data_IF_195601436534
#
_entry.id   IF_195601436534
#
_cell.length_a   1.000
_cell.length_b   1.000
_cell.length_c   1.000
_cell.angle_alpha   90.00
_cell.angle_beta   90.00
_cell.angle_gamma   90.00
#
_symmetry.space_group_name_H-M   'P 1'
#
loop_
_entity.id
_entity.type
_entity.pdbx_description
1 polymer ?
#
# COMPACT_ATOMS: atom_id res chain seq x y z
N UNK A 1 33.83 -45.26 -17.16
CA UNK A 1 33.79 -45.88 -18.39
C UNK A 1 34.15 -44.89 -19.13
N UNK A 2 35.55 -44.59 -19.80
CA UNK A 2 36.04 -44.87 -20.63
C UNK A 2 35.65 -44.06 -22.05
N UNK A 3 36.22 -43.17 -22.87
CA UNK A 3 37.60 -43.27 -23.55
C UNK A 3 37.71 -42.62 -24.34
N UNK A 4 38.78 -41.30 -24.55
CA UNK A 4 40.06 -40.96 -25.14
C UNK A 4 39.74 -41.54 -26.75
N UNK A 5 40.66 -40.49 -27.23
CA UNK A 5 41.63 -40.31 -28.64
C UNK A 5 41.67 -39.13 -29.23
N UNK A 6 42.52 -37.97 -29.07
CA UNK A 6 44.32 -37.95 -29.58
C UNK A 6 44.13 -38.23 -31.38
N UNK A 7 44.50 -37.02 -31.87
CA UNK A 7 45.64 -37.57 -32.83
C UNK A 7 45.92 -35.75 -33.10
N UNK A 8 47.22 -35.53 -33.13
CA UNK A 8 48.08 -35.27 -33.22
C UNK A 8 48.79 -35.34 -34.84
N UNK A 9 49.48 -34.17 -35.56
CA UNK A 9 50.41 -33.44 -36.61
C UNK A 9 49.78 -32.84 -37.53
N UNK A 10 50.69 -32.28 -38.43
CA UNK A 10 52.27 -32.14 -38.13
C UNK A 10 52.62 -30.76 -38.99
N UNK A 11 53.24 -30.21 -38.89
CA UNK A 11 54.09 -29.14 -39.43
C UNK A 11 54.94 -29.67 -40.91
N UNK A 12 54.96 -28.53 -41.78
CA UNK A 12 56.32 -28.70 -42.20
C UNK A 12 56.95 -27.19 -42.85
N UNK A 13 57.97 -26.88 -42.32
CA UNK A 13 59.00 -26.15 -42.83
C UNK A 13 59.14 -26.12 -43.90
N UNK A 14 58.83 -24.38 -45.15
CA UNK A 14 60.26 -24.74 -46.03
C UNK A 14 60.53 -23.01 -46.05
N UNK A 15 61.80 -23.33 -46.86
CA UNK A 15 62.67 -22.17 -46.46
C UNK A 15 62.97 -21.07 -47.65
N UNK A 16 63.34 -19.79 -47.61
CA UNK A 16 64.21 -18.94 -48.01
C UNK A 16 63.86 -18.63 -49.32
N UNK A 17 63.82 -17.43 -50.14
CA UNK A 17 64.62 -16.41 -51.32
C UNK A 17 64.66 -15.12 -50.51
N UNK A 18 66.16 -14.68 -50.81
CA UNK A 18 66.27 -13.35 -50.51
C UNK A 18 66.40 -12.99 -52.54
N UNK A 19 65.55 -11.73 -52.05
CA UNK A 19 65.87 -10.92 -53.81
C UNK A 19 65.49 -9.80 -53.46
N UNK A 20 66.64 -8.45 -54.05
CA UNK A 20 66.64 -7.32 -53.37
C UNK A 20 66.89 -6.71 -54.71
N UNK A 21 66.01 -5.54 -54.39
CA UNK A 21 66.36 -3.97 -55.38
C UNK A 21 65.08 -3.40 -54.77
N UNK A 22 65.36 -2.08 -54.24
CA UNK A 22 65.58 -0.72 -55.04
C UNK A 22 64.27 -0.02 -55.38
N UNK A 23 63.81 0.93 -54.35
CA UNK A 23 62.94 2.09 -54.87
C UNK A 23 62.10 2.46 -53.39
N UNK A 24 63.06 3.71 -53.14
CA UNK A 24 62.20 5.14 -52.36
C UNK A 24 61.23 5.09 -52.64
N UNK A 25 60.27 4.65 -51.78
CA UNK A 25 59.00 5.54 -51.80
C UNK A 25 58.85 5.80 -49.71
N UNK A 26 59.10 7.36 -49.40
CA UNK A 26 58.41 7.38 -48.45
C UNK A 26 57.09 7.98 -48.75
N UNK A 27 56.33 6.87 -47.90
CA UNK A 27 55.17 6.92 -47.81
C UNK A 27 55.15 7.69 -45.61
N UNK A 28 54.56 9.34 -46.53
CA UNK A 28 54.35 9.60 -44.95
C UNK A 28 53.24 9.47 -44.15
N UNK A 29 53.42 8.63 -43.47
CA UNK A 29 52.74 7.62 -42.44
C UNK A 29 52.34 9.31 -41.73
N UNK A 30 51.42 10.18 -42.38
CA UNK A 30 50.62 11.14 -41.59
C UNK A 30 49.84 10.13 -40.35
N UNK A 31 50.53 10.60 -39.39
CA UNK A 31 49.69 10.39 -37.71
C UNK A 31 48.95 11.36 -37.49
N UNK A 32 47.51 10.21 -37.80
CA UNK A 32 46.33 11.05 -38.01
C UNK A 32 46.75 10.67 -35.98
N UNK A 33 46.58 12.28 -35.28
CA UNK A 33 46.29 12.09 -33.93
C UNK A 33 45.13 11.98 -34.05
N UNK A 34 44.37 11.02 -33.29
CA UNK A 34 43.04 10.90 -33.14
C UNK A 34 43.11 11.71 -31.89
N UNK A 35 42.49 12.61 -32.34
CA UNK A 35 41.89 14.23 -31.06
C UNK A 35 41.23 13.28 -29.92
N UNK A 36 41.86 12.52 -29.10
CA UNK A 36 41.21 11.69 -27.65
C UNK A 36 40.18 12.31 -26.61
N UNK A 37 39.24 13.12 -27.96
CA UNK A 37 38.31 13.77 -27.04
C UNK A 37 37.18 13.06 -26.67
N UNK A 38 36.82 12.65 -25.28
CA UNK A 38 35.54 12.16 -24.50
C UNK A 38 34.65 12.89 -25.03
N UNK A 39 33.44 11.88 -25.48
CA UNK A 39 32.29 12.11 -26.39
C UNK A 39 31.68 12.12 -24.40
N UNK A 40 30.82 13.73 -24.22
CA UNK A 40 29.69 13.82 -23.05
C UNK A 40 28.90 14.08 -23.37
N UNK A 41 27.79 13.94 -22.24
CA UNK A 41 26.59 15.17 -22.66
C UNK A 41 26.23 16.12 -21.61
N UNK A 42 25.85 16.94 -21.75
CA UNK A 42 26.00 18.16 -20.81
C UNK A 42 24.44 18.21 -20.60
N UNK A 43 24.37 19.17 -19.27
CA UNK A 43 22.57 20.08 -19.08
C UNK A 43 23.19 21.48 -18.76
N UNK A 44 22.41 21.87 -18.59
CA UNK A 44 22.27 23.40 -18.48
C UNK A 44 21.88 23.20 -16.72
N UNK A 45 22.45 23.99 -15.77
CA UNK A 45 22.38 24.11 -14.44
C UNK A 45 21.33 25.21 -14.22
N UNK A 46 20.02 24.62 -13.74
CA UNK A 46 19.19 25.48 -14.06
C UNK A 46 18.72 26.33 -12.00
N UNK A 47 18.66 27.17 -12.00
CA UNK A 47 17.50 27.57 -10.85
C UNK A 47 15.73 27.64 -10.73
N UNK A 48 15.91 26.65 -9.91
CA UNK A 48 14.37 26.68 -10.11
C UNK A 48 13.76 26.09 -8.55
N UNK A 49 12.57 25.45 -8.44
CA UNK A 49 11.52 25.52 -7.28
C UNK A 49 12.02 24.24 -7.24
N UNK A 50 12.96 23.39 -6.00
CA UNK A 50 13.58 22.49 -5.27
C UNK A 50 12.62 21.49 -4.92
N UNK A 51 11.65 20.35 -5.27
CA UNK A 51 11.11 19.39 -4.68
C UNK A 51 12.09 18.68 -3.31
N UNK A 52 12.30 18.80 -2.49
CA UNK A 52 12.22 17.74 -1.46
C UNK A 52 11.22 16.82 -1.75
N UNK A 53 12.16 15.40 -1.78
CA UNK A 53 11.08 13.74 -1.57
C UNK A 53 11.21 12.87 -0.24
N UNK A 54 10.40 12.60 -0.14
CA UNK A 54 10.81 11.56 0.93
C UNK A 54 9.75 10.19 0.31
N UNK A 55 10.93 9.25 0.50
CA UNK A 55 10.10 7.96 -0.63
C UNK A 55 10.18 7.07 1.28
N UNK A 56 9.14 6.30 1.31
CA UNK A 56 8.65 5.19 2.05
C UNK A 56 7.73 4.27 1.30
N UNK A 57 8.18 2.84 2.29
CA UNK A 57 7.50 1.21 1.52
C UNK A 57 6.32 1.65 2.67
N UNK A 58 5.00 1.29 2.45
CA UNK A 58 3.85 0.71 2.99
C UNK A 58 3.26 -0.37 2.09
N UNK A 59 1.91 -0.38 2.66
CA UNK A 59 0.92 -1.17 2.75
C UNK A 59 0.17 -0.49 2.43
N UNK A 60 -1.41 -1.27 1.39
CA UNK A 60 -2.65 -0.96 1.26
C UNK A 60 -3.54 -1.74 2.15
N UNK A 61 -4.30 -0.71 3.00
CA UNK A 61 -5.47 -1.41 3.41
C UNK A 61 -6.59 -0.99 3.55
N UNK A 62 -7.41 -1.60 4.03
CA UNK A 62 -8.91 -1.39 4.01
C UNK A 62 -9.70 -0.22 5.04
N UNK A 63 -9.54 1.20 4.59
CA UNK A 63 -9.99 1.91 5.60
C UNK A 63 -11.11 1.65 5.98
N UNK A 64 -12.32 1.06 5.55
CA UNK A 64 -13.68 0.08 6.76
C UNK A 64 -13.52 -0.98 5.90
N UNK A 65 -13.52 -1.89 6.91
CA UNK A 65 -13.57 -3.60 6.57
C UNK A 65 -14.80 -4.07 8.13
N UNK A 66 -15.04 -4.94 7.68
CA UNK A 66 -15.94 -5.86 8.80
C UNK A 66 -15.43 -7.69 8.35
N UNK A 67 -15.36 -7.98 10.05
CA UNK A 67 -14.71 -9.13 9.58
C UNK A 67 -16.40 -9.79 10.24
N UNK A 68 -16.95 -10.96 9.32
CA UNK A 68 -18.01 -11.41 9.83
C UNK A 68 -18.05 -12.94 10.55
N UNK A 69 -18.78 -13.34 11.89
CA UNK A 69 -18.37 -13.94 12.39
C UNK A 69 -19.51 -14.54 12.50
N UNK A 70 -20.01 -16.09 13.27
CA UNK A 70 -21.20 -16.38 13.72
C UNK A 70 -21.41 -16.46 14.96
N UNK A 71 -22.29 -15.79 15.39
CA UNK A 71 -22.64 -15.94 16.60
C UNK A 71 -23.80 -17.05 17.42
N UNK A 72 -24.22 -18.09 16.35
CA UNK A 72 -25.17 -18.69 16.95
C UNK A 72 -23.99 -20.08 16.45
N UNK A 73 -24.45 -21.32 16.69
CA UNK A 73 -23.79 -22.59 16.30
C UNK A 73 -24.83 -23.58 15.07
N UNK A 74 -24.50 -23.95 14.43
CA UNK A 74 -24.97 -24.66 13.45
C UNK A 74 -24.32 -24.93 12.28
N UNK A 75 -25.10 -26.62 11.49
CA UNK A 75 -24.07 -26.26 10.22
C UNK A 75 -24.65 -25.34 9.01
N UNK A 76 -23.57 -24.58 8.51
CA UNK A 76 -24.26 -23.82 7.12
C UNK A 76 -24.85 -24.77 6.13
N UNK A 77 -25.55 -24.24 5.82
CA UNK A 77 -26.91 -24.70 4.87
C UNK A 77 -26.62 -23.89 3.57
N UNK A 78 -26.63 -22.72 3.71
CA UNK A 78 -26.43 -21.73 2.38
C UNK A 78 -25.38 -21.04 2.26
N UNK A 79 -24.55 -20.61 1.22
CA UNK A 79 -23.35 -19.78 0.80
C UNK A 79 -23.84 -18.90 -0.30
N UNK A 80 -24.37 -17.90 -0.01
CA UNK A 80 -24.74 -17.31 -1.21
C UNK A 80 -23.99 -15.86 -1.98
N UNK A 81 -22.93 -15.87 -1.64
CA UNK A 81 -21.50 -15.33 -2.25
C UNK A 81 -20.39 -15.50 -2.36
N UNK A 82 -19.25 -15.44 -2.72
CA UNK A 82 -17.94 -16.02 -3.07
C UNK A 82 -16.40 -14.98 -2.82
N UNK A 83 -15.88 -15.55 -2.85
CA UNK A 83 -14.42 -14.57 -2.83
C UNK A 83 -14.64 -13.46 -4.01
N UNK A 84 -14.27 -12.26 -3.88
CA UNK A 84 -14.17 -10.70 -4.96
C UNK A 84 -15.65 -10.90 -4.97
N UNK A 85 -16.69 -11.35 -4.84
CA UNK A 85 -17.79 -10.68 -4.89
C UNK A 85 -18.87 -9.87 -4.40
N UNK A 86 -19.20 -8.79 -5.09
CA UNK A 86 -19.64 -7.30 -4.34
C UNK A 86 -20.87 -7.90 -3.74
N UNK A 87 -20.93 -7.37 -2.31
CA UNK A 87 -22.45 -7.36 -2.09
C UNK A 87 -22.92 -6.06 -1.15
N UNK A 88 -24.51 -5.86 -1.41
CA UNK A 88 -25.45 -4.97 -0.86
C UNK A 88 -24.87 -4.86 0.96
N UNK A 89 -25.17 -3.58 1.07
CA UNK A 89 -25.87 -3.53 2.48
C UNK A 89 -27.10 -4.76 2.81
N UNK A 90 -26.66 -5.05 3.67
CA UNK A 90 -28.56 -6.14 4.66
C UNK A 90 -28.53 -7.15 3.64
N UNK A 91 -27.49 -7.38 2.42
CA UNK A 91 -27.64 -8.44 1.64
C UNK A 91 -27.02 -9.81 2.64
N UNK A 92 -27.97 -10.96 2.14
CA UNK A 92 -27.46 -12.36 3.14
C UNK A 92 -26.39 -13.09 1.99
N UNK A 93 -25.59 -13.15 3.03
CA UNK A 93 -24.12 -13.56 3.09
C UNK A 93 -24.07 -15.24 2.80
N UNK A 94 -24.89 -15.68 3.76
CA UNK A 94 -24.67 -17.23 4.18
C UNK A 94 -25.78 -17.62 5.58
N UNK A 95 -26.27 -18.86 4.85
CA UNK A 95 -27.25 -19.46 6.42
C UNK A 95 -26.49 -20.60 6.93
N UNK A 96 -27.15 -20.66 8.77
CA UNK A 96 -26.92 -21.88 9.52
C UNK A 96 -28.07 -22.63 9.34
N UNK A 97 -27.94 -23.73 9.30
CA UNK A 97 -29.45 -24.63 9.53
C UNK A 97 -30.26 -24.11 11.17
N UNK A 98 -31.44 -23.18 10.75
CA UNK A 98 -32.08 -22.33 11.50
C UNK A 98 -33.14 -23.39 12.60
N UNK A 99 -33.21 -24.74 12.11
CA UNK A 99 -34.63 -25.70 12.57
C UNK A 99 -34.63 -25.59 14.34
N UNK A 100 -34.17 -25.73 14.73
CA UNK A 100 -33.92 -26.26 15.85
C UNK A 100 -34.32 -24.82 16.68
N UNK A 101 -33.22 -23.80 16.06
CA UNK A 101 -33.32 -22.24 16.84
C UNK A 101 -34.80 -21.26 16.58
N UNK A 102 -35.34 -22.31 15.61
CA UNK A 102 -36.76 -21.31 14.65
C UNK A 102 -37.76 -22.28 16.27
N UNK A 103 -37.82 -23.35 16.48
CA UNK A 103 -38.77 -24.30 16.86
C UNK A 103 -38.50 -23.49 18.63
N UNK A 104 -37.39 -23.29 19.25
CA UNK A 104 -37.16 -22.39 20.51
C UNK A 104 -37.57 -21.68 20.39
N UNK A 105 -37.47 -20.44 19.04
CA UNK A 105 -38.31 -18.92 19.48
C UNK A 105 -40.28 -19.25 19.56
N UNK A 106 -40.66 -20.16 18.08
CA UNK A 106 -41.83 -20.41 18.52
C UNK A 106 -42.07 -20.72 19.84
N UNK A 107 -41.47 -21.84 20.48
CA UNK A 107 -42.34 -22.14 21.76
C UNK A 107 -42.09 -21.21 23.21
N UNK A 108 -40.86 -19.96 22.66
CA UNK A 108 -41.07 -19.49 23.50
C UNK A 108 -41.91 -18.12 23.51
N UNK A 109 -42.15 -18.07 22.19
CA UNK A 109 -43.51 -16.86 21.70
C UNK A 109 -44.81 -17.84 22.22
N UNK A 110 -44.58 -19.05 22.36
CA UNK A 110 -46.20 -19.21 23.24
C UNK A 110 -46.18 -18.82 24.57
N UNK A 111 -45.17 -19.50 24.95
CA UNK A 111 -44.85 -19.25 26.74
C UNK A 111 -45.27 -17.93 26.90
N UNK A 112 -44.93 -16.71 26.13
CA UNK A 112 -44.92 -15.13 26.14
C UNK A 112 -46.38 -14.78 25.87
N UNK A 113 -47.11 -15.58 25.06
CA UNK A 113 -48.63 -15.15 24.95
C UNK A 113 -49.66 -16.32 25.94
N UNK A 114 -48.98 -16.77 26.48
CA UNK A 114 -49.32 -17.41 27.69
C UNK A 114 -49.24 -16.58 28.96
N UNK A 115 -47.99 -15.86 29.22
CA UNK A 115 -47.65 -15.37 30.23
C UNK A 115 -48.38 -13.73 30.42
N UNK A 116 -48.89 -13.13 28.78
CA UNK A 116 -49.49 -12.37 28.73
C UNK A 116 -50.86 -12.53 28.89
N UNK A 117 -51.46 -13.15 28.48
CA UNK A 117 -53.22 -13.95 29.08
C UNK A 117 -53.55 -13.58 30.74
N UNK A 118 -51.74 -13.88 31.49
CA UNK A 118 -51.86 -14.61 33.20
C UNK A 118 -51.71 -13.01 33.31
N UNK A 119 -51.15 -12.03 33.24
CA UNK A 119 -51.13 -10.82 33.22
C UNK A 119 -52.22 -9.99 33.30
N UNK A 120 -53.02 -10.22 32.04
CA UNK A 120 -54.31 -9.38 32.04
C UNK A 120 -55.37 -10.55 33.21
N UNK A 121 -55.20 -11.59 33.26
CA UNK A 121 -56.12 -11.86 34.64
C UNK A 121 -55.91 -11.62 35.87
N UNK A 122 -54.80 -11.32 35.76
CA UNK A 122 -53.66 -10.70 37.26
C UNK A 122 -54.42 -9.38 37.55
N UNK A 123 -54.40 -8.18 36.41
CA UNK A 123 -55.30 -6.91 36.56
C UNK A 123 -56.50 -6.92 36.53
N UNK A 124 -57.50 -7.94 35.55
CA UNK A 124 -58.67 -8.05 36.33
C UNK A 124 -59.08 -8.47 37.80
N UNK A 125 -58.10 -9.02 38.45
CA UNK A 125 -58.60 -10.15 39.66
C UNK A 125 -58.14 -8.52 40.53
N UNK A 126 -57.53 -7.47 40.11
CA UNK A 126 -57.19 -6.42 40.67
C UNK A 126 -57.96 -5.52 41.10
N UNK A 127 -59.27 -5.68 39.78
CA UNK A 127 -60.36 -4.50 39.76
C UNK A 127 -59.98 -3.67 38.39
N UNK A 128 -58.32 -3.78 37.76
CA UNK A 128 -58.46 -3.01 36.70
C UNK A 128 -58.74 -3.78 35.22
N UNK A 129 -58.99 -2.62 33.97
CA UNK A 129 -59.17 -3.51 32.91
C UNK A 129 -57.98 -3.46 32.27
N UNK A 130 -57.61 -5.04 31.76
CA UNK A 130 -56.34 -4.51 30.89
C UNK A 130 -55.93 -3.53 30.08
N UNK A 131 -57.01 -3.04 29.31
CA UNK A 131 -56.46 -1.88 28.38
C UNK A 131 -56.67 -0.45 28.95
N UNK A 132 -56.61 -0.44 30.21
CA UNK A 132 -56.92 0.93 31.09
C UNK A 132 -55.92 1.86 30.91
N UNK A 133 -55.67 3.36 30.30
CA UNK A 133 -54.46 3.79 30.38
C UNK A 133 -53.82 3.73 32.08
N UNK A 134 -54.95 4.11 32.80
CA UNK A 134 -54.56 4.70 34.28
C UNK A 134 -54.25 3.90 35.41
N UNK A 135 -53.53 2.70 34.77
CA UNK A 135 -53.52 1.40 35.95
C UNK A 135 -52.29 2.16 36.50
N UNK A 136 -52.20 2.27 37.90
CA UNK A 136 -50.78 2.23 38.23
C UNK A 136 -49.64 1.59 38.49
N UNK A 137 -48.90 2.63 38.30
CA UNK A 137 -47.80 1.17 37.55
C UNK A 137 -47.20 0.14 38.56
N UNK A 138 -47.27 0.25 40.00
CA UNK A 138 -47.04 -0.57 41.07
C UNK A 138 -48.21 -1.81 40.78
N UNK A 139 -49.41 -1.33 40.41
CA UNK A 139 -50.10 -2.55 39.90
C UNK A 139 -49.50 -3.74 38.41
N UNK A 140 -49.75 -2.78 37.96
CA UNK A 140 -48.71 -2.99 36.42
C UNK A 140 -47.75 -4.15 36.70
N UNK A 141 -46.64 -3.29 37.22
CA UNK A 141 -45.56 -4.25 37.80
C UNK A 141 -45.75 -5.56 38.72
N UNK A 142 -46.51 -5.81 39.68
CA UNK A 142 -46.87 -6.47 40.28
C UNK A 142 -47.54 -7.84 39.40
N UNK A 143 -48.73 -7.36 38.47
CA UNK A 143 -48.75 -8.26 37.43
C UNK A 143 -48.19 -8.94 36.34
N UNK A 144 -47.27 -8.26 36.02
CA UNK A 144 -46.03 -8.53 35.23
C UNK A 144 -45.30 -9.82 35.91
N UNK A 145 -44.78 -9.43 37.23
CA UNK A 145 -44.63 -10.29 37.65
C UNK A 145 -44.61 -11.63 38.21
N UNK A 146 -45.58 -11.63 38.85
CA UNK A 146 -46.73 -12.48 39.23
C UNK A 146 -47.46 -13.55 38.07
N UNK A 147 -47.43 -13.32 36.88
CA UNK A 147 -47.63 -13.52 35.49
C UNK A 147 -46.59 -14.37 34.86
N UNK A 148 -45.08 -13.62 35.35
CA UNK A 148 -44.39 -14.43 34.91
C UNK A 148 -43.74 -13.48 33.46
N UNK A 149 -44.47 -12.82 33.27
CA UNK A 149 -44.20 -11.84 31.85
C UNK A 149 -43.20 -11.37 31.36
N UNK A 150 -42.25 -10.99 32.92
CA UNK A 150 -40.98 -10.32 32.16
C UNK A 150 -40.16 -11.29 32.19
N UNK A 151 -40.43 -12.88 32.44
CA UNK A 151 -39.29 -13.78 32.56
C UNK A 151 -39.47 -14.36 31.18
N UNK A 152 -40.53 -14.74 30.96
CA UNK A 152 -41.00 -14.95 29.25
C UNK A 152 -40.45 -14.19 28.13
N UNK A 153 -40.73 -12.70 27.96
CA UNK A 153 -40.24 -11.58 27.75
C UNK A 153 -38.61 -11.87 27.43
N UNK A 154 -38.23 -11.36 28.20
CA UNK A 154 -36.62 -11.93 27.92
C UNK A 154 -36.13 -13.55 27.29
N UNK A 155 -36.60 -14.53 27.54
CA UNK A 155 -36.31 -15.75 26.95
C UNK A 155 -37.33 -15.50 25.82
N UNK A 156 -38.08 -14.75 25.08
CA UNK A 156 -38.37 -15.01 23.73
C UNK A 156 -37.34 -14.07 23.13
N UNK A 157 -37.02 -13.10 23.68
CA UNK A 157 -35.90 -12.08 23.10
C UNK A 157 -34.52 -12.96 22.67
N UNK A 158 -34.29 -13.21 23.73
CA UNK A 158 -33.24 -14.33 23.71
C UNK A 158 -33.35 -15.08 22.23
N UNK A 159 -34.52 -16.19 22.06
CA UNK A 159 -34.64 -17.21 21.21
C UNK A 159 -35.09 -16.37 20.04
N UNK A 160 -35.51 -15.16 20.01
CA UNK A 160 -35.71 -14.50 18.80
C UNK A 160 -34.24 -14.00 18.24
N UNK A 161 -33.49 -13.54 18.65
CA UNK A 161 -32.18 -12.95 18.48
C UNK A 161 -31.35 -14.30 18.43
N UNK A 162 -31.22 -15.05 18.78
CA UNK A 162 -30.63 -16.22 18.11
C UNK A 162 -30.90 -16.96 16.83
N UNK A 163 -32.42 -17.09 16.82
CA UNK A 163 -32.91 -17.55 15.23
C UNK A 163 -32.20 -16.19 14.24
N UNK A 164 -32.45 -15.20 14.55
CA UNK A 164 -32.03 -13.94 13.59
C UNK A 164 -30.73 -13.96 13.11
N UNK A 165 -29.93 -14.28 14.23
CA UNK A 165 -28.33 -14.53 13.76
C UNK A 165 -28.61 -16.02 12.95
N UNK A 166 -29.12 -16.80 12.94
CA UNK A 166 -28.92 -17.47 11.72
C UNK A 166 -28.41 -17.78 10.07
N UNK A 167 -28.69 -16.53 10.17
CA UNK A 167 -28.66 -15.71 8.85
C UNK A 167 -27.70 -14.10 8.55
N UNK A 168 -26.32 -14.46 8.40
CA UNK A 168 -25.19 -13.47 8.53
C UNK A 168 -25.62 -12.85 7.18
N UNK A 169 -25.76 -11.81 7.48
CA UNK A 169 -25.40 -10.22 6.47
C UNK A 169 -24.45 -9.56 6.61
N UNK A 170 -24.43 -8.95 4.95
CA UNK A 170 -23.15 -7.65 5.04
C UNK A 170 -23.78 -6.63 5.96
N UNK A 171 -22.72 -5.64 6.86
CA UNK A 171 -23.34 -4.47 7.73
C UNK A 171 -22.94 -3.45 6.30
N UNK A 172 -22.27 -3.20 5.62
CA UNK A 172 -22.09 -1.99 4.70
C UNK A 172 -22.15 -2.95 3.04
N UNK A 173 -22.33 -2.55 1.63
CA UNK A 173 -21.64 -2.31 0.96
C UNK A 173 -20.62 -2.67 0.69
N UNK A 174 -19.74 -3.93 0.28
CA UNK A 174 -18.66 -4.14 -0.10
C UNK A 174 -18.36 -5.45 -1.02
N UNK A 175 -16.50 -5.79 -1.16
CA UNK A 175 -16.08 -6.91 -1.74
C UNK A 175 -15.86 -8.15 -0.30
N UNK A 176 -16.40 -8.98 -0.86
CA UNK A 176 -15.80 -10.46 -0.22
C UNK A 176 -14.35 -10.88 -0.12
N UNK A 177 -14.35 -10.90 0.83
CA UNK A 177 -12.61 -11.31 0.99
C UNK A 177 -12.35 -12.94 2.16
N UNK A 178 -11.45 -13.42 1.70
CA UNK A 178 -11.17 -14.72 3.14
C UNK A 178 -12.66 -15.45 3.55
N UNK A 179 -12.97 -15.87 3.01
CA UNK A 179 -14.26 -16.82 2.59
C UNK A 179 -13.78 -18.36 2.19
N UNK A 180 -13.56 -18.93 3.49
CA UNK A 180 -12.99 -20.25 3.24
C UNK A 180 -13.46 -21.37 3.50
N UNK A 181 -15.18 -21.35 4.42
CA UNK A 181 -15.85 -21.93 4.60
C UNK A 181 -17.03 -22.77 3.27
N UNK A 182 -17.40 -24.13 3.91
CA UNK A 182 -18.15 -24.18 2.74
C UNK A 182 -19.46 -24.82 3.65
N UNK A 183 -20.83 -25.23 2.63
CA UNK A 183 -22.11 -25.95 3.08
C UNK A 183 -21.81 -26.94 3.79
N UNK A 184 -22.31 -27.64 4.58
CA UNK A 184 -22.62 -28.21 5.18
C UNK A 184 -21.31 -28.53 6.56
N UNK A 185 -20.34 -27.39 6.56
CA UNK A 185 -19.67 -27.29 7.28
C UNK A 185 -19.84 -26.78 8.56
N UNK A 186 -19.40 -27.26 9.73
CA UNK A 186 -20.12 -25.99 11.41
C UNK A 186 -19.58 -24.56 11.23
N UNK A 187 -20.52 -24.04 11.23
CA UNK A 187 -20.26 -22.54 11.78
C UNK A 187 -19.30 -22.63 13.23
N UNK A 188 -18.60 -21.43 13.12
CA UNK A 188 -17.47 -20.75 13.73
C UNK A 188 -17.46 -19.56 14.61
N UNK A 189 -17.64 -19.23 15.78
CA UNK A 189 -17.92 -18.14 16.29
C UNK A 189 -16.53 -17.29 16.83
N UNK A 190 -15.13 -18.26 16.88
CA UNK A 190 -13.88 -17.86 17.47
C UNK A 190 -13.19 -17.31 15.92
N UNK A 191 -13.67 -17.74 14.81
CA UNK A 191 -13.40 -17.36 14.05
C UNK A 191 -14.11 -16.62 12.41
N UNK A 192 -13.27 -15.14 12.16
CA UNK A 192 -14.76 -14.84 10.55
C UNK A 192 -14.76 -15.79 9.51
N UNK A 193 -16.32 -15.78 9.30
CA UNK A 193 -16.63 -16.43 8.08
C UNK A 193 -16.05 -16.21 7.05
N UNK A 194 -15.70 -14.55 6.98
CA UNK A 194 -15.55 -13.73 5.69
C UNK A 194 -15.56 -12.67 5.90
N UNK A 195 -14.59 -11.84 5.24
CA UNK A 195 -14.29 -10.37 5.36
C UNK A 195 -15.07 -9.52 4.34
N UNK A 196 -15.59 -8.26 4.59
CA UNK A 196 -16.19 -7.47 3.94
C UNK A 196 -15.38 -5.78 3.45
N UNK A 197 -15.20 -5.95 2.43
CA UNK A 197 -14.10 -4.93 2.12
C UNK A 197 -14.89 -3.98 1.51
N UNK A 198 -14.64 -2.60 2.31
CA UNK A 198 -15.27 -1.42 1.33
C UNK A 198 -14.12 -0.97 0.14
N UNK A 199 -14.39 -1.21 -0.95
CA UNK A 199 -13.45 -1.03 -2.27
C UNK A 199 -12.71 0.75 -2.12
N UNK A 200 -13.78 1.38 -1.84
CA UNK A 200 -13.90 3.10 -2.30
C UNK A 200 -13.51 3.82 -0.86
N UNK A 201 -12.70 2.78 -0.04
CA UNK A 201 -12.45 3.47 1.08
C UNK A 201 -10.84 2.87 1.52
N UNK A 202 -9.67 3.03 0.83
CA UNK A 202 -8.62 1.99 0.48
C UNK A 202 -7.59 3.31 1.38
N UNK A 203 -6.48 2.77 2.29
CA UNK A 203 -5.66 4.03 2.90
C UNK A 203 -4.48 3.13 2.39
N UNK A 204 -3.04 3.83 2.70
CA UNK A 204 -1.71 3.33 3.12
C UNK A 204 -1.39 3.67 4.27
N UNK A 205 -0.84 2.41 4.97
CA UNK A 205 -0.21 2.58 5.77
C UNK A 205 1.11 2.82 5.46
N UNK A 206 2.15 3.36 6.10
CA UNK A 206 3.72 3.40 5.79
C UNK A 206 3.98 3.80 7.21
N UNK A 207 5.70 3.99 7.20
CA UNK A 207 6.24 4.52 8.03
C UNK A 207 6.97 5.57 7.46
N UNK A 208 7.81 6.49 8.85
CA UNK A 208 8.84 7.51 8.43
C UNK A 208 9.60 7.68 9.90
N UNK A 209 11.26 8.01 9.67
CA UNK A 209 11.39 7.84 10.84
C UNK A 209 11.42 9.12 11.46
N UNK A 210 11.26 8.95 13.12
CA UNK A 210 11.81 10.55 13.74
C UNK A 210 11.95 12.30 13.03
N UNK A 211 13.09 11.67 12.41
CA UNK A 211 13.82 13.06 11.83
C UNK A 211 12.84 13.24 10.74
N UNK A 212 12.38 12.65 10.33
CA UNK A 212 11.18 12.97 9.37
C UNK A 212 9.76 13.76 9.27
N UNK A 213 9.51 13.58 10.58
CA UNK A 213 8.61 14.19 11.35
C UNK A 213 8.15 15.44 10.96
N UNK A 214 8.80 16.04 11.07
CA UNK A 214 8.93 17.73 10.23
C UNK A 214 8.19 17.90 8.96
N UNK A 215 8.44 16.74 8.14
CA UNK A 215 8.37 16.87 7.13
C UNK A 215 7.11 16.33 6.24
N UNK A 216 6.26 15.50 7.26
CA UNK A 216 4.90 15.15 6.89
C UNK A 216 4.11 15.78 7.97
N UNK A 217 2.98 16.29 7.41
CA UNK A 217 1.79 17.05 7.77
C UNK A 217 0.86 16.32 7.13
N UNK A 218 -0.53 16.18 8.41
CA UNK A 218 -1.86 16.04 7.87
C UNK A 218 -2.38 16.83 7.06
N UNK A 219 -3.36 16.41 6.10
CA UNK A 219 -3.33 16.88 4.81
C UNK A 219 -2.51 17.15 3.72
N UNK A 220 -1.05 16.38 3.98
CA UNK A 220 -0.21 16.79 2.59
C UNK A 220 -0.62 15.96 1.88
N UNK A 221 -0.03 16.32 0.21
CA UNK A 221 -0.59 14.75 -0.86
C UNK A 221 0.68 13.95 -0.60
N UNK A 222 0.36 12.04 -1.00
CA UNK A 222 1.29 11.11 -1.32
C UNK A 222 0.97 11.03 -2.79
N UNK A 223 2.25 10.56 -3.51
CA UNK A 223 2.22 9.55 -4.64
C UNK A 223 2.75 8.25 -4.30
N UNK A 224 1.37 7.66 -4.57
CA UNK A 224 1.45 6.41 -4.78
C UNK A 224 1.48 4.84 -5.21
N UNK A 225 3.16 4.33 -5.78
CA UNK A 225 3.29 3.55 -6.80
C UNK A 225 2.95 2.32 -6.00
N UNK A 226 2.14 0.75 -6.42
CA UNK A 226 1.62 -0.19 -6.13
C UNK A 226 3.36 -1.12 -7.19
N UNK A 227 4.12 -1.90 -6.50
CA UNK A 227 4.82 -2.74 -6.90
C UNK A 227 4.90 -3.43 -8.34
N UNK A 228 3.29 -4.37 -8.01
CA UNK A 228 3.02 -4.89 -8.80
C UNK A 228 2.48 -4.16 -10.27
N UNK A 229 2.08 -3.00 -10.48
CA UNK A 229 1.48 -2.12 -10.91
C UNK A 229 2.72 -1.24 -11.58
N UNK A 230 3.78 -2.02 -12.44
CA UNK A 230 5.02 -0.57 -12.68
C UNK A 230 3.98 0.66 -13.72
N UNK A 231 4.28 1.90 -13.31
CA UNK A 231 4.07 2.94 -14.20
C UNK A 231 2.70 3.35 -14.27
N UNK A 232 1.99 3.06 -13.08
CA UNK A 232 0.75 3.17 -12.40
C UNK A 232 0.98 4.42 -11.16
N UNK A 233 0.15 5.16 -10.76
CA UNK A 233 0.59 5.52 -9.47
C UNK A 233 -0.63 6.41 -9.48
N UNK A 234 -1.30 6.51 -7.87
CA UNK A 234 -2.46 7.20 -7.32
C UNK A 234 -1.90 8.22 -6.19
N UNK A 235 -3.02 8.97 -6.40
CA UNK A 235 -2.96 10.08 -5.79
C UNK A 235 -3.56 9.85 -4.28
N UNK A 236 -3.11 10.55 -3.19
CA UNK A 236 -4.05 10.31 -2.18
C UNK A 236 -3.38 11.59 -1.02
N UNK A 237 -3.51 11.31 0.14
CA UNK A 237 -3.38 12.63 1.10
C UNK A 237 -3.07 12.00 2.83
N UNK A 238 -2.28 12.57 3.35
CA UNK A 238 -2.03 11.84 4.92
C UNK A 238 -3.55 12.21 5.65
N UNK A 239 -4.19 11.38 6.45
CA UNK A 239 -5.27 11.77 7.26
C UNK A 239 -4.47 11.48 8.71
N UNK A 240 -3.74 10.89 9.12
CA UNK A 240 -3.09 10.45 10.24
C UNK A 240 -1.88 9.53 10.30
N UNK A 241 -1.02 10.53 11.47
CA UNK A 241 0.06 10.34 12.19
C UNK A 241 0.00 10.22 13.80
N UNK A 242 0.56 8.69 13.87
CA UNK A 242 0.54 8.28 14.97
C UNK A 242 1.41 9.20 15.48
N UNK A 243 0.97 9.89 17.14
CA UNK A 243 1.77 10.44 17.82
C UNK A 243 2.93 9.61 19.25
N UNK A 244 2.70 8.42 18.39
CA UNK A 244 3.65 7.31 19.26
C UNK A 244 4.99 7.13 18.26
N UNK A 245 6.05 7.23 18.65
CA UNK A 245 7.01 6.62 18.22
C UNK A 245 7.46 5.29 18.65
N UNK A 246 7.51 4.00 17.43
CA UNK A 246 7.86 2.71 18.24
C UNK A 246 9.80 3.12 18.40
N UNK A 247 9.62 1.38 18.91
CA UNK A 247 10.94 0.87 19.89
C UNK A 247 12.08 1.04 18.72
N UNK A 248 12.58 1.05 17.58
CA UNK A 248 12.94 1.30 16.33
C UNK A 248 12.83 2.65 15.57
N UNK A 249 12.59 3.43 16.14
CA UNK A 249 12.71 5.20 15.79
C UNK A 249 11.58 5.47 14.86
N UNK A 250 10.00 4.75 14.30
CA UNK A 250 9.67 5.05 13.40
C UNK A 250 8.43 5.70 13.63
N UNK A 251 7.71 6.37 12.98
CA UNK A 251 6.18 6.72 13.28
C UNK A 251 5.52 6.30 11.95
N UNK A 252 4.07 5.89 12.51
CA UNK A 252 2.96 5.23 11.40
C UNK A 252 2.20 6.33 10.99
N UNK A 253 2.61 6.68 9.90
CA UNK A 253 1.45 7.54 9.15
C UNK A 253 0.45 6.52 8.12
N UNK A 254 -0.84 7.30 7.98
CA UNK A 254 -2.11 6.69 7.24
C UNK A 254 -2.08 7.56 6.28
N UNK A 255 -2.20 7.56 5.09
CA UNK A 255 -2.73 7.90 3.88
C UNK A 255 -3.89 7.54 3.35
N UNK A 256 -4.84 8.54 3.11
CA UNK A 256 -6.07 8.04 2.26
C UNK A 256 -6.15 8.05 0.83
N UNK A 257 -6.58 7.23 0.17
CA UNK A 257 -5.87 7.09 -1.64
C UNK A 257 -7.86 7.97 -2.10
N UNK A 258 -7.11 8.51 -3.24
CA UNK A 258 -8.67 9.25 -3.46
C UNK A 258 -9.30 8.42 -4.41
N UNK A 259 -8.70 7.64 -5.17
CA UNK A 259 -9.20 6.74 -5.84
C UNK A 259 -9.00 5.52 -6.47
N UNK A 260 -9.17 4.52 -5.40
CA UNK A 260 -8.79 3.66 -4.93
C UNK A 260 -9.24 2.35 -5.93
N UNK A 261 -8.86 2.74 -7.68
CA UNK A 261 -9.15 1.46 -8.42
C UNK A 261 -8.34 0.43 -8.75
N UNK A 262 -8.83 -1.01 -8.83
CA UNK A 262 -7.61 -1.93 -8.94
C UNK A 262 -6.87 -2.49 -8.29
N UNK A 263 -6.65 -1.92 -6.99
CA UNK A 263 -6.06 -2.13 -5.55
C UNK A 263 -7.00 -2.63 -4.46
N UNK A 264 -6.00 -3.69 -4.05
CA UNK A 264 -6.25 -4.99 -3.52
C UNK A 264 -5.73 -4.81 -1.83
N UNK A 265 -6.21 -4.47 -0.57
CA UNK A 265 -5.73 -4.93 0.44
C UNK A 265 -4.36 -5.93 0.52
N UNK A 266 -3.28 -5.20 1.68
CA UNK A 266 -1.96 -6.08 1.95
C UNK A 266 -1.26 -5.85 -0.06
N UNK A 267 -1.72 -5.22 -0.78
CA UNK A 267 -0.84 -4.76 -1.37
C UNK A 267 0.30 -3.78 -1.03
N UNK A 268 1.63 -4.11 -1.39
CA UNK A 268 3.20 -3.12 -0.79
C UNK A 268 2.75 -2.39 -2.14
N UNK A 269 3.61 -1.23 -1.72
CA UNK A 269 3.47 0.34 -2.39
C UNK A 269 4.82 0.91 -1.75
N UNK A 270 5.15 1.82 -2.84
CA UNK A 270 6.04 3.70 -2.05
C UNK A 270 5.18 4.38 -2.36
N UNK A 271 5.31 4.99 -1.07
CA UNK A 271 4.61 6.40 -0.83
C UNK A 271 5.95 7.75 -0.97
N UNK A 272 5.61 8.25 -1.88
CA UNK A 272 6.08 9.61 -2.21
C UNK A 272 5.30 10.81 -1.91
N UNK A 273 6.47 11.56 -0.68
CA UNK A 273 5.96 13.10 -0.44
C UNK A 273 6.51 13.99 -0.87
N UNK A 274 6.40 14.88 -1.76
CA UNK A 274 7.15 15.74 -1.98
C UNK A 274 6.60 17.71 -1.58
N UNK A 275 7.81 17.98 -1.09
CA UNK A 275 7.03 19.46 -0.55
C UNK A 275 8.49 20.25 -1.15
N UNK A 276 8.27 21.44 -1.41
CA UNK A 276 9.21 22.80 -2.39
C UNK A 276 9.54 23.35 -1.02
N UNK A 277 11.31 22.69 -1.09
CA UNK A 277 12.15 23.14 -0.17
C UNK A 277 12.87 24.43 -0.42
N UNK A 278 12.38 25.80 -1.49
CA UNK A 278 12.98 26.63 -1.75
C UNK A 278 13.10 26.48 -3.30
N UNK A 279 13.98 27.69 -3.89
CA UNK A 279 14.62 28.04 -4.83
C UNK A 279 16.32 27.80 -4.90
N UNK A 280 16.89 26.42 -5.52
CA UNK A 280 17.74 25.72 -5.69
C UNK A 280 18.48 26.14 -7.11
N UNK A 281 19.90 25.84 -7.33
CA UNK A 281 20.26 25.40 -8.65
C UNK A 281 20.79 24.13 -8.33
N UNK A 282 20.03 23.53 -9.54
CA UNK A 282 19.86 22.04 -9.37
C UNK A 282 20.48 21.40 -10.61
N UNK A 283 20.98 20.14 -10.32
CA UNK A 283 21.67 19.33 -11.46
C UNK A 283 21.54 17.73 -11.46
N UNK A 284 21.56 16.97 -12.36
CA UNK A 284 21.08 15.83 -12.50
C UNK A 284 22.08 15.13 -11.31
N UNK A 285 21.66 14.01 -10.89
CA UNK A 285 22.25 13.15 -9.75
C UNK A 285 23.75 12.49 -10.56
N UNK A 286 23.64 12.68 -12.33
CA UNK A 286 24.34 11.97 -12.46
C UNK A 286 26.16 12.95 -12.99
N UNK A 287 25.54 14.33 -12.96
CA UNK A 287 26.72 15.20 -12.76
C UNK A 287 27.27 15.32 -11.77
N UNK A 288 27.07 15.21 -10.36
CA UNK A 288 27.94 14.67 -9.72
C UNK A 288 28.44 13.59 -9.29
N UNK A 289 30.18 13.52 -9.26
CA UNK A 289 30.88 12.79 -9.17
C UNK A 289 32.08 12.78 -7.72
N UNK A 290 32.06 11.83 -6.88
CA UNK A 290 33.16 11.80 -5.90
C UNK A 290 34.39 11.75 -5.77
N UNK A 291 35.15 12.72 -6.06
CA UNK A 291 36.64 12.84 -6.02
C UNK A 291 37.35 13.64 -4.67
N UNK A 292 38.22 12.63 -4.27
CA UNK A 292 38.99 12.67 -3.20
C UNK A 292 38.35 13.05 -1.96
N UNK A 293 37.04 12.35 -1.90
CA UNK A 293 36.16 12.22 -0.97
C UNK A 293 35.48 13.45 -0.69
N UNK A 294 35.19 14.26 -2.29
CA UNK A 294 34.55 15.51 -2.37
C UNK A 294 33.80 15.72 -3.26
N UNK A 295 32.29 15.79 -3.33
CA UNK A 295 31.35 16.24 -4.81
C UNK A 295 31.96 16.96 -5.80
N UNK A 296 32.00 16.94 -6.78
CA UNK A 296 32.80 17.35 -7.87
C UNK A 296 32.00 17.86 -9.61
N UNK A 297 31.53 18.58 -9.54
CA UNK A 297 30.81 18.70 -11.16
C UNK A 297 31.95 19.09 -12.33
N UNK A 298 31.71 18.75 -13.13
CA UNK A 298 32.44 19.00 -14.41
C UNK A 298 31.51 20.41 -15.17
N UNK A 299 31.78 21.68 -14.85
CA UNK A 299 31.66 22.31 -16.14
C UNK A 299 32.44 22.49 -17.50
N UNK A 300 31.00 22.31 -18.70
CA UNK A 300 31.87 22.39 -19.83
C UNK A 300 31.61 23.60 -20.66
N UNK A 301 33.01 24.30 -21.08
CA UNK A 301 33.09 25.67 -21.69
C UNK A 301 34.31 25.28 -22.91
N UNK A 302 34.08 25.47 -23.96
CA UNK A 302 34.75 26.21 -24.65
C UNK A 302 35.56 24.88 -25.49
N UNK A 303 34.38 23.95 -25.20
CA UNK A 303 35.04 21.90 -25.60
C UNK A 303 36.25 21.27 -24.28
N UNK A 304 36.06 22.33 -23.03
CA UNK A 304 36.87 22.10 -22.41
C UNK A 304 36.06 21.66 -21.15
N UNK A 305 36.68 20.31 -20.21
CA UNK A 305 35.48 19.67 -19.04
C UNK A 305 36.85 20.78 -17.72
N UNK A 306 35.62 22.12 -17.18
CA UNK A 306 36.41 22.30 -16.02
C UNK A 306 36.06 21.50 -14.65
N UNK A 307 36.67 21.30 -13.58
CA UNK A 307 36.49 20.77 -12.45
C UNK A 307 36.03 21.42 -11.77
N UNK A 308 34.66 21.36 -10.93
CA UNK A 308 34.56 22.49 -9.83
C UNK A 308 34.05 21.44 -8.73
N UNK A 309 34.60 22.20 -8.01
CA UNK A 309 34.00 21.23 -6.22
C UNK A 309 32.82 21.74 -5.68
N UNK A 310 31.97 21.28 -5.38
CA UNK A 310 30.57 22.13 -5.12
C UNK A 310 30.18 21.46 -3.73
N UNK A 311 29.64 22.06 -3.03
CA UNK A 311 28.28 21.92 -1.86
C UNK A 311 27.18 21.86 -2.45
N UNK A 312 26.67 20.17 -1.93
CA UNK A 312 25.57 19.96 -2.24
C UNK A 312 24.26 19.83 -0.84
N UNK A 313 23.50 19.90 -0.77
CA UNK A 313 22.21 20.17 0.03
C UNK A 313 21.17 18.93 -0.13
N UNK A 314 19.94 19.16 -0.66
CA UNK A 314 19.20 18.25 -0.63
C UNK A 314 19.33 17.51 -1.72
N UNK A 315 18.54 16.51 -2.17
CA UNK A 315 18.22 15.78 -3.07
C UNK A 315 17.06 15.16 -3.31
N UNK A 316 16.52 14.45 -4.39
CA UNK A 316 15.10 14.14 -4.54
C UNK A 316 15.78 12.51 -5.53
N UNK A 317 15.30 12.26 -6.56
CA UNK A 317 14.65 10.97 -6.98
C UNK A 317 16.28 11.23 -8.28
N UNK A 318 16.04 12.24 -8.97
CA UNK A 318 16.89 12.79 -9.74
C UNK A 318 17.50 13.82 -10.06
N UNK A 319 17.77 14.51 -8.83
CA UNK A 319 18.51 15.74 -9.06
C UNK A 319 19.21 15.97 -7.95
N UNK A 320 20.20 16.83 -7.35
CA UNK A 320 21.06 17.28 -6.18
C UNK A 320 20.31 18.92 -6.30
N UNK A 321 20.52 19.53 -5.40
CA UNK A 321 20.75 21.10 -5.11
C UNK A 321 21.99 21.41 -4.46
N UNK A 322 22.48 22.42 -5.75
CA UNK A 322 23.83 22.59 -5.35
C UNK A 322 23.94 24.07 -4.65
N UNK A 323 24.93 24.43 -3.18
CA UNK A 323 24.53 25.25 -2.53
C UNK A 323 25.76 26.30 -3.35
N UNK A 324 26.74 25.88 -3.58
CA UNK A 324 28.54 26.43 -4.05
C UNK A 324 28.94 25.73 -4.97
N UNK A 325 29.48 26.33 -6.02
CA UNK A 325 30.62 26.08 -6.82
C UNK A 325 30.18 25.80 -8.39
N UNK A 326 29.05 26.36 -8.51
CA UNK A 326 28.64 26.61 -10.00
C UNK A 326 27.59 27.73 -10.10
N UNK A 327 27.38 28.24 -11.10
CA UNK A 327 26.44 29.21 -11.35
C UNK A 327 25.17 28.98 -12.33
N UNK A 328 24.50 29.37 -12.08
CA UNK A 328 22.86 29.20 -12.95
C UNK A 328 23.48 30.06 -14.53
N UNK A 329 23.00 28.52 -15.21
CA UNK A 329 23.17 28.90 -17.00
C UNK A 329 24.62 28.19 -17.46
N UNK A 330 25.25 27.84 -16.15
CA UNK A 330 26.79 26.40 -16.43
C UNK A 330 25.95 25.32 -16.88
N UNK A 331 26.87 25.25 -18.18
CA UNK A 331 26.57 24.09 -19.16
C UNK A 331 27.51 22.58 -18.17
N UNK A 332 26.79 21.61 -17.10
CA UNK A 332 27.19 20.97 -16.56
C UNK A 332 27.59 19.09 -17.03
N UNK A 333 28.41 18.53 -16.74
CA UNK A 333 28.61 17.12 -17.79
C UNK A 333 27.65 16.40 -16.72
N UNK A 334 26.50 15.75 -17.47
CA UNK A 334 26.15 14.28 -16.69
C UNK A 334 26.11 13.33 -17.49
N UNK A 335 26.67 12.94 -18.10
CA UNK A 335 27.54 11.61 -18.42
C UNK A 335 29.18 11.83 -19.58
N UNK A 336 29.50 10.46 -19.18
CA UNK A 336 31.10 10.46 -19.34
C UNK A 336 32.21 11.12 -18.42
N UNK A 337 31.08 11.31 -17.36
CA UNK A 337 32.01 12.08 -16.48
C UNK A 337 33.26 11.22 -15.41
N UNK A 338 32.81 9.74 -15.44
CA UNK A 338 33.97 8.58 -14.79
C UNK A 338 34.86 9.18 -14.24
N UNK A 339 35.74 9.31 -15.76
CA UNK A 339 37.01 9.26 -16.43
C UNK A 339 37.23 10.44 -16.87
N UNK A 340 36.95 11.63 -16.72
CA UNK A 340 37.34 13.33 -17.12
C UNK A 340 38.11 13.80 -15.58
N UNK A 341 39.58 14.11 -16.68
CA UNK A 341 40.26 14.93 -15.89
C UNK A 341 39.69 16.40 -15.69
N UNK A 342 40.56 17.35 -14.81
CA UNK A 342 40.50 18.92 -15.39
C UNK A 342 40.91 18.96 -16.41
N UNK A 343 40.36 19.97 -17.35
CA UNK A 343 40.96 20.72 -18.73
C UNK A 343 41.29 19.90 -19.71
N UNK A 344 40.10 18.32 -19.51
CA UNK A 344 40.18 17.73 -20.54
C UNK A 344 39.24 17.72 -21.87
N UNK A 345 39.81 17.64 -23.04
CA UNK A 345 38.83 17.72 -24.25
C UNK A 345 37.75 17.09 -24.23
N UNK A 346 36.79 17.89 -24.39
CA UNK A 346 35.31 16.79 -24.53
C UNK A 346 34.42 17.14 -25.42
N UNK A 347 33.73 16.76 -26.24
CA UNK A 347 32.86 16.61 -27.23
C UNK A 347 31.33 16.70 -27.23
N UNK A 348 30.57 17.27 -27.12
CA UNK A 348 29.34 17.83 -26.27
C UNK A 348 28.60 18.17 -27.54
#
# INVERSE_FOLDING_TARGET
>A
MSVKYWLIMSLPFVTMSCGKSGGENEERQQNILVEDRQQVTTSVATKSQFRQELVSNGKISAGRYADLYWEVNGTISDIYTANGKQVSQGATVARVQAFKLKNQMESSEAALEQSKLQMKEALIGQGYSPDDPDIPENIRHLAEVKSGYLQTLAQYNAAKYDYEHTTLKAPFGGVVANLNDKPSNMAQQTKPFCRIIDQNSMTVDFTIIESELSFVKTGEKVEISVFSMPGKSWSGHVTEINPSVESNGMVRVKAKIDKPSQLFEGMNVSVKISQNAGEYISVPKSAVVMRSNRPVVFTAKDHVAHWCYVETSIENSTDIAIVSGISEGDSVVVSGNTYLADRSEILY
#
